data_IF_218057490424
#
_entry.id   IF_218057490424
#
_cell.length_a   1.000
_cell.length_b   1.000
_cell.length_c   1.000
_cell.angle_alpha   90.00
_cell.angle_beta   90.00
_cell.angle_gamma   90.00
#
_symmetry.space_group_name_H-M   'P 1'
#
loop_
_entity.id
_entity.type
_entity.pdbx_description
1 polymer ?
#
# COMPACT_ATOMS: atom_id res chain seq x y z
N UNK A 1 17.87 -17.11 3.29
CA UNK A 1 18.92 -16.54 2.43
C UNK A 1 18.67 -16.25 1.00
N UNK A 2 18.45 -14.89 0.17
CA UNK A 2 18.24 -14.23 -0.82
C UNK A 2 19.21 -14.51 -1.95
N UNK A 3 18.82 -15.38 -2.90
CA UNK A 3 19.81 -15.55 -4.14
C UNK A 3 20.42 -14.19 -4.41
N UNK A 4 19.67 -12.99 -4.51
CA UNK A 4 19.98 -11.78 -4.92
C UNK A 4 20.22 -10.85 -3.76
N UNK A 5 21.11 -10.07 -4.17
CA UNK A 5 21.72 -8.41 -3.02
C UNK A 5 19.93 -8.04 -3.05
N UNK A 6 20.33 -7.69 -1.93
CA UNK A 6 19.01 -6.85 -1.19
C UNK A 6 19.69 -5.71 -1.76
N UNK A 7 18.81 -4.70 -1.99
CA UNK A 7 19.35 -3.50 -3.28
C UNK A 7 18.71 -2.22 -2.42
N UNK A 8 17.90 -2.12 -0.88
CA UNK A 8 16.97 -1.26 -0.04
C UNK A 8 17.97 -0.09 0.61
N UNK A 9 17.89 0.75 0.46
CA UNK A 9 18.61 2.04 0.69
C UNK A 9 18.10 2.26 2.28
N UNK A 10 18.91 2.61 3.01
CA UNK A 10 18.55 3.11 4.62
C UNK A 10 19.14 4.12 4.93
N UNK A 11 18.49 5.58 4.48
CA UNK A 11 18.63 6.83 4.61
C UNK A 11 17.84 7.63 6.05
N UNK A 12 18.52 8.47 6.12
CA UNK A 12 18.29 9.65 7.29
C UNK A 12 17.13 10.24 6.63
N UNK A 13 15.36 10.65 6.92
CA UNK A 13 14.24 11.14 6.24
C UNK A 13 14.62 12.57 6.29
N UNK A 14 15.69 13.36 6.95
CA UNK A 14 15.93 14.56 7.80
C UNK A 14 16.92 14.96 6.51
N UNK A 15 17.34 14.64 5.69
CA UNK A 15 18.29 14.84 5.39
C UNK A 15 17.83 15.00 3.50
N UNK A 16 16.31 14.71 3.45
CA UNK A 16 16.07 14.73 2.13
C UNK A 16 14.70 15.50 1.68
N UNK A 17 14.79 16.35 0.94
CA UNK A 17 13.42 17.02 1.12
C UNK A 17 12.11 15.92 0.67
N UNK A 18 11.07 15.53 1.20
CA UNK A 18 9.78 15.32 0.76
C UNK A 18 8.94 16.28 0.09
N UNK A 19 8.51 15.51 -0.98
CA UNK A 19 7.80 15.83 -1.89
C UNK A 19 6.64 15.19 -1.98
N UNK A 20 5.12 15.79 -1.78
CA UNK A 20 3.64 15.01 -1.54
C UNK A 20 3.51 15.41 -3.33
N UNK A 21 3.01 14.07 -3.23
CA UNK A 21 2.54 13.36 -4.78
C UNK A 21 1.09 14.18 -4.74
N UNK A 22 0.70 14.84 -6.26
CA UNK A 22 -0.65 15.53 -6.48
C UNK A 22 -2.02 14.99 -6.29
N UNK A 23 -2.66 15.56 -5.71
CA UNK A 23 -4.27 15.56 -4.73
C UNK A 23 -5.10 14.14 -5.11
N UNK A 24 -4.57 14.14 -6.59
CA UNK A 24 -5.04 12.89 -7.57
C UNK A 24 -4.73 11.52 -7.19
N UNK A 25 -3.37 11.70 -6.65
CA UNK A 25 -2.68 9.93 -6.45
C UNK A 25 -3.01 9.67 -4.47
N UNK A 26 -3.12 10.75 -4.42
CA UNK A 26 -3.82 10.18 -2.22
C UNK A 26 -5.36 10.14 -2.59
N UNK A 27 -5.09 8.59 -1.77
CA UNK A 27 -6.08 8.12 -1.28
C UNK A 27 -6.60 7.23 -2.90
N UNK A 28 -5.53 6.63 -3.75
CA UNK A 28 -6.12 6.54 -5.35
C UNK A 28 -6.87 4.60 -5.46
N UNK A 29 -6.28 4.29 -4.84
CA UNK A 29 -7.13 2.71 -4.83
C UNK A 29 -8.30 3.11 -4.44
N UNK A 30 -9.00 3.68 -3.01
CA UNK A 30 -10.36 3.95 -2.56
C UNK A 30 -10.97 4.82 -3.28
N UNK A 31 -10.73 5.45 -4.44
CA UNK A 31 -11.15 6.40 -4.99
C UNK A 31 -11.43 5.85 -6.24
N UNK A 32 -10.77 4.79 -6.85
CA UNK A 32 -10.89 4.39 -8.25
C UNK A 32 -10.46 2.98 -7.73
N UNK A 33 -11.30 2.01 -7.38
CA UNK A 33 -11.47 0.33 -6.79
C UNK A 33 -11.46 -0.19 -8.30
N UNK A 34 -12.25 -0.09 -9.42
CA UNK A 34 -12.36 -0.66 -10.13
C UNK A 34 -11.52 -0.48 -11.73
N UNK A 35 -10.29 0.25 -11.20
CA UNK A 35 -9.35 0.76 -11.86
C UNK A 35 -8.45 -0.51 -12.72
N UNK A 36 -8.02 -1.02 -13.35
CA UNK A 36 -7.56 -2.32 -14.14
C UNK A 36 -6.38 -2.75 -13.15
N UNK A 37 -5.41 -1.23 -13.10
CA UNK A 37 -4.20 -1.80 -12.24
C UNK A 37 -4.78 -2.00 -10.43
N UNK A 38 -5.91 -1.64 -9.69
CA UNK A 38 -6.34 -1.62 -8.51
C UNK A 38 -6.69 -3.55 -8.22
N UNK A 39 -7.85 -3.82 -9.46
CA UNK A 39 -8.07 -4.90 -9.58
C UNK A 39 -7.17 -5.87 -10.01
N UNK A 40 -6.42 -5.78 -10.54
CA UNK A 40 -5.11 -6.69 -10.97
C UNK A 40 -3.90 -6.80 -9.74
N UNK A 41 -3.76 -5.95 -9.61
CA UNK A 41 -2.64 -5.52 -8.72
C UNK A 41 -2.75 -5.52 -7.47
N UNK A 42 -3.44 -4.15 -7.20
CA UNK A 42 -3.51 -3.80 -5.29
C UNK A 42 -4.86 -4.94 -5.10
N UNK A 43 -5.12 -5.02 -5.11
CA UNK A 43 -6.90 -6.14 -4.78
C UNK A 43 -6.37 -7.34 -3.96
N UNK A 44 -5.19 -7.96 -4.60
CA UNK A 44 -4.66 -9.42 -4.15
C UNK A 44 -3.96 -9.51 -3.24
N UNK A 45 -2.95 -7.93 -2.78
CA UNK A 45 -2.38 -7.44 -1.28
C UNK A 45 -3.31 -6.84 -0.46
N UNK A 46 -4.17 -6.22 -0.72
CA UNK A 46 -5.39 -6.11 0.39
C UNK A 46 -6.16 -6.69 0.89
N UNK A 47 -6.13 -8.06 0.06
CA UNK A 47 -6.78 -9.21 0.83
C UNK A 47 -6.17 -9.92 1.21
N UNK A 48 -5.05 -10.06 1.29
CA UNK A 48 -3.96 -11.24 1.98
C UNK A 48 -3.44 -10.15 3.37
N UNK A 49 -4.03 -8.97 3.40
CA UNK A 49 -3.82 -8.03 4.74
C UNK A 49 -4.81 -8.24 5.54
N UNK A 50 -5.71 -8.07 5.16
CA UNK A 50 -7.18 -8.40 5.70
C UNK A 50 -7.34 -9.74 6.03
N UNK A 51 -7.20 -10.67 5.59
CA UNK A 51 -7.24 -12.27 6.09
C UNK A 51 -6.54 -12.48 6.63
N UNK A 52 -4.69 -11.77 6.99
CA UNK A 52 -3.93 -12.18 7.80
C UNK A 52 -4.22 -11.13 9.17
N UNK A 53 -5.23 -10.12 9.42
CA UNK A 53 -5.23 -9.63 10.33
C UNK A 53 -6.49 -9.27 10.96
N UNK A 54 -7.19 -9.92 10.58
CA UNK A 54 -8.76 -9.35 10.41
C UNK A 54 -8.97 -9.10 12.18
N UNK A 55 -8.73 -10.41 12.95
CA UNK A 55 -8.80 -9.85 14.67
C UNK A 55 -8.26 -8.62 15.55
N UNK A 56 -7.35 -7.87 14.17
CA UNK A 56 -6.32 -6.75 14.47
C UNK A 56 -7.08 -5.34 14.11
N UNK A 57 -8.27 -5.87 12.78
CA UNK A 57 -8.58 -4.99 11.62
C UNK A 57 -10.01 -3.87 12.38
N UNK A 58 -9.77 -2.20 12.46
CA UNK A 58 -10.63 -1.29 13.18
C UNK A 58 -12.43 -1.76 12.64
N UNK A 59 -12.99 -1.83 13.45
CA UNK A 59 -14.57 -2.14 13.02
C UNK A 59 -14.86 -1.89 11.65
N UNK A 60 -14.81 -0.59 11.32
CA UNK A 60 -15.37 0.30 10.45
C UNK A 60 -14.64 -0.57 9.26
N UNK A 61 -13.28 -1.52 9.43
CA UNK A 61 -12.67 -1.88 8.01
C UNK A 61 -13.37 -2.51 7.58
N UNK A 62 -14.26 -3.08 7.84
CA UNK A 62 -15.05 -4.70 7.37
C UNK A 62 -16.24 -4.30 6.54
N UNK A 63 -16.14 -3.24 6.13
CA UNK A 63 -17.53 -3.26 5.19
C UNK A 63 -17.28 -2.36 3.87
N UNK A 64 -15.59 -2.13 3.38
CA UNK A 64 -15.09 -2.15 2.75
C UNK A 64 -14.91 -3.24 0.84
#
# INVERSE_FOLDING_TARGET
VYKNPVVTEILPIDKYPFYKGEDYHQDYYNQNPTQGYCSSIVKSKVDKFVKKYQDLLKNNVQNQ
#
